data_IF_419470743175
#
_entry.id   IF_419470743175
#
_cell.length_a   1.000
_cell.length_b   1.000
_cell.length_c   1.000
_cell.angle_alpha   90.00
_cell.angle_beta   90.00
_cell.angle_gamma   90.00
#
_symmetry.space_group_name_H-M   'P 1'
#
loop_
_entity.id
_entity.type
_entity.pdbx_description
1 polymer ?
#
# COMPACT_ATOMS: atom_id res chain seq x y z
N UNK A 1 -24.17 22.08 -37.45
CA UNK A 1 -25.42 20.88 -36.67
C UNK A 1 -24.85 21.30 -35.49
N UNK A 2 -25.71 22.11 -34.37
CA UNK A 2 -25.65 22.79 -33.31
C UNK A 2 -24.99 21.68 -32.32
N UNK A 3 -23.85 22.17 -31.87
CA UNK A 3 -23.40 20.99 -30.57
C UNK A 3 -23.43 22.46 -28.89
N UNK A 4 -24.76 21.56 -28.28
CA UNK A 4 -24.63 22.10 -26.93
C UNK A 4 -23.69 21.93 -26.33
N UNK A 5 -22.63 22.82 -25.92
CA UNK A 5 -22.26 22.86 -24.84
C UNK A 5 -22.57 22.23 -23.49
N UNK A 6 -21.97 21.15 -23.03
CA UNK A 6 -22.42 21.12 -21.57
C UNK A 6 -22.12 22.28 -20.31
N UNK A 7 -22.94 22.58 -19.50
CA UNK A 7 -22.90 23.52 -18.28
C UNK A 7 -21.93 22.69 -17.23
N UNK A 8 -20.83 23.04 -16.86
CA UNK A 8 -20.50 21.89 -15.96
C UNK A 8 -21.07 22.00 -14.35
N UNK A 9 -21.14 21.11 -14.40
CA UNK A 9 -21.74 20.81 -12.73
C UNK A 9 -20.49 20.59 -11.86
N UNK A 10 -20.31 21.71 -10.92
CA UNK A 10 -19.01 21.76 -9.97
C UNK A 10 -19.02 21.34 -8.73
N UNK A 11 -20.42 20.45 -8.68
CA UNK A 11 -20.74 19.75 -7.50
C UNK A 11 -21.62 18.27 -7.10
N UNK A 12 -22.09 17.51 -6.31
CA UNK A 12 -22.18 16.53 -6.58
C UNK A 12 -24.01 16.60 -6.81
N UNK A 13 -24.57 15.97 -8.12
CA UNK A 13 -25.61 16.85 -8.48
C UNK A 13 -26.06 15.96 -9.49
N UNK A 14 -27.35 15.46 -9.75
CA UNK A 14 -28.28 14.71 -10.67
C UNK A 14 -28.65 15.31 -11.46
N UNK A 15 -28.44 15.45 -12.92
CA UNK A 15 -28.14 16.28 -14.17
C UNK A 15 -29.15 15.50 -15.07
N UNK A 16 -30.62 15.54 -15.28
CA UNK A 16 -31.30 14.96 -16.91
C UNK A 16 -30.65 15.28 -18.04
N UNK A 17 -30.45 14.48 -18.76
CA UNK A 17 -30.35 15.25 -20.31
C UNK A 17 -31.41 14.34 -21.18
N UNK A 18 -31.84 15.51 -21.79
CA UNK A 18 -33.73 14.89 -22.80
C UNK A 18 -32.86 15.06 -24.27
N UNK A 19 -32.05 14.07 -24.62
CA UNK A 19 -32.22 13.41 -26.34
C UNK A 19 -31.42 12.41 -26.53
N UNK A 20 -32.13 11.74 -27.73
CA UNK A 20 -30.93 10.46 -27.76
C UNK A 20 -29.78 11.00 -28.96
N UNK A 21 -28.46 10.23 -28.34
CA UNK A 21 -27.42 10.58 -28.91
C UNK A 21 -26.16 9.34 -28.11
N UNK A 22 -25.17 9.23 -29.06
CA UNK A 22 -23.57 9.05 -28.05
C UNK A 22 -23.04 9.87 -27.44
N UNK A 23 -22.93 10.08 -26.04
CA UNK A 23 -22.22 11.09 -25.34
C UNK A 23 -20.95 10.55 -24.72
N UNK A 24 -19.87 11.27 -25.29
CA UNK A 24 -18.49 11.01 -24.38
C UNK A 24 -18.69 11.71 -22.77
N UNK A 25 -18.60 11.13 -21.60
CA UNK A 25 -18.43 11.42 -20.57
C UNK A 25 -16.99 11.41 -20.17
N UNK A 26 -16.65 12.69 -20.33
CA UNK A 26 -15.41 12.74 -19.49
C UNK A 26 -15.08 13.37 -18.28
N UNK A 27 -14.72 11.96 -17.65
CA UNK A 27 -14.80 12.07 -16.12
C UNK A 27 -13.43 12.26 -15.85
N UNK A 28 -12.35 12.59 -16.59
CA UNK A 28 -10.92 12.34 -15.80
C UNK A 28 -10.67 11.19 -14.96
N UNK A 29 -11.15 10.24 -15.13
CA UNK A 29 -10.26 8.38 -15.06
C UNK A 29 -10.48 7.98 -16.09
N UNK A 30 -9.29 7.01 -16.89
CA UNK A 30 -8.88 6.40 -17.28
C UNK A 30 -9.95 5.39 -18.52
N UNK A 31 -11.13 5.85 -18.40
CA UNK A 31 -12.50 5.15 -18.79
C UNK A 31 -13.34 5.47 -19.16
N UNK A 32 -13.25 6.13 -21.24
CA UNK A 32 -14.79 5.98 -21.62
C UNK A 32 -15.35 5.30 -21.69
N UNK A 33 -16.95 5.43 -20.82
CA UNK A 33 -17.91 4.34 -21.03
C UNK A 33 -18.84 4.91 -22.31
N UNK A 34 -19.02 4.10 -23.18
CA UNK A 34 -19.66 4.40 -24.64
C UNK A 34 -21.31 3.55 -23.84
N UNK A 35 -21.89 4.74 -23.28
CA UNK A 35 -23.07 4.11 -23.84
C UNK A 35 -24.31 4.41 -24.81
N UNK A 36 -24.41 3.00 -25.27
CA UNK A 36 -26.13 3.51 -26.31
C UNK A 36 -26.92 2.73 -25.37
N UNK A 37 -27.67 3.87 -25.46
CA UNK A 37 -29.19 3.57 -25.06
C UNK A 37 -30.20 4.20 -25.98
N UNK A 38 -31.21 3.26 -26.43
CA UNK A 38 -32.05 3.87 -27.89
C UNK A 38 -33.36 4.27 -26.44
N UNK A 39 -33.07 4.09 -25.27
CA UNK A 39 -34.51 4.48 -25.01
C UNK A 39 -34.74 6.58 -24.62
N UNK A 40 -36.02 6.44 -24.39
CA UNK A 40 -36.69 8.17 -24.09
C UNK A 40 -36.77 8.75 -22.94
N UNK A 41 -35.86 7.64 -21.91
CA UNK A 41 -36.53 7.52 -20.43
C UNK A 41 -34.73 8.56 -19.49
N UNK A 42 -35.06 9.45 -18.78
CA UNK A 42 -33.39 9.90 -18.32
C UNK A 42 -32.92 9.36 -17.51
N UNK A 43 -31.43 9.16 -18.11
CA UNK A 43 -30.58 8.14 -17.27
C UNK A 43 -30.00 8.99 -16.24
N UNK A 44 -29.90 8.34 -15.42
CA UNK A 44 -29.04 9.13 -14.31
C UNK A 44 -28.09 8.01 -13.89
N UNK A 45 -26.94 8.53 -14.25
CA UNK A 45 -25.21 8.81 -14.11
C UNK A 45 -25.00 8.52 -12.65
N UNK A 46 -24.75 7.81 -11.71
CA UNK A 46 -24.83 8.00 -10.87
C UNK A 46 -22.88 7.69 -10.56
N UNK A 47 -22.09 8.49 -10.47
CA UNK A 47 -20.51 8.55 -9.46
C UNK A 47 -20.29 8.16 -8.43
N UNK A 48 -20.18 7.12 -8.25
CA UNK A 48 -20.07 6.45 -6.39
C UNK A 48 -18.32 6.38 -6.24
N UNK A 49 -18.28 8.12 -6.33
CA UNK A 49 -16.53 8.80 -5.82
C UNK A 49 -16.45 8.20 -4.34
N UNK A 50 -16.27 7.62 -3.69
CA UNK A 50 -15.48 7.02 -2.80
C UNK A 50 -14.38 7.92 -2.89
N UNK A 51 -13.77 8.99 -3.34
CA UNK A 51 -12.52 9.73 -3.97
C UNK A 51 -11.87 9.66 -1.90
N UNK A 52 -11.17 8.78 -2.03
CA UNK A 52 -9.80 8.59 -1.05
C UNK A 52 -9.19 9.55 -1.52
N UNK A 53 -8.99 10.87 -1.57
CA UNK A 53 -8.30 12.26 -1.86
C UNK A 53 -6.56 11.72 -1.22
N UNK A 54 -6.42 11.85 -2.56
CA UNK A 54 -4.85 11.43 -2.54
C UNK A 54 -4.45 12.51 -1.36
N UNK A 55 -3.75 12.28 0.00
CA UNK A 55 -2.55 13.30 0.67
C UNK A 55 -1.42 13.78 0.23
N UNK A 56 -1.24 15.09 -0.47
CA UNK A 56 -0.32 15.88 -1.23
C UNK A 56 0.99 15.75 -0.12
N UNK A 57 2.09 15.58 0.07
CA UNK A 57 3.25 16.07 0.52
C UNK A 57 2.69 16.70 2.14
N UNK A 58 2.86 16.06 3.48
CA UNK A 58 2.78 15.95 4.44
C UNK A 58 4.12 15.64 5.18
N UNK A 59 4.45 16.71 6.58
CA UNK A 59 5.24 16.41 7.59
C UNK A 59 3.84 15.74 8.79
N UNK A 60 4.41 14.81 10.00
CA UNK A 60 3.71 14.71 10.84
C UNK A 60 3.59 15.46 11.77
N UNK A 61 3.11 15.49 13.02
CA UNK A 61 3.17 16.01 14.27
C UNK A 61 4.25 15.82 14.90
N UNK A 62 5.34 16.86 15.20
CA UNK A 62 6.20 16.55 16.01
C UNK A 62 7.61 16.71 15.44
N UNK A 63 7.13 16.43 13.84
CA UNK A 63 8.75 16.41 12.76
C UNK A 63 8.69 17.76 13.27
N UNK A 64 10.25 17.83 13.13
CA UNK A 64 11.30 19.08 13.11
C UNK A 64 12.24 19.57 12.10
N UNK A 65 12.20 21.01 11.50
CA UNK A 65 12.78 21.41 10.58
C UNK A 65 13.62 22.38 11.28
N UNK A 66 14.90 22.59 10.10
CA UNK A 66 15.88 22.90 10.28
C UNK A 66 15.32 24.72 10.13
N UNK A 67 15.36 25.57 11.68
CA UNK A 67 14.97 27.41 11.01
C UNK A 67 16.23 27.51 11.64
N UNK A 68 16.63 29.12 11.31
CA UNK A 68 17.86 29.98 11.35
C UNK A 68 18.23 30.05 12.86
N UNK A 69 17.56 29.75 13.93
CA UNK A 69 17.43 29.81 15.33
C UNK A 69 17.74 28.84 15.56
N UNK A 70 17.84 27.11 15.09
CA UNK A 70 17.58 25.84 15.66
C UNK A 70 16.28 25.92 15.32
N UNK A 71 15.90 24.30 15.04
CA UNK A 71 14.95 23.57 14.79
C UNK A 71 13.97 24.32 15.71
N UNK A 72 12.58 23.95 14.50
CA UNK A 72 10.89 24.36 14.72
C UNK A 72 10.19 22.82 14.62
N UNK A 73 9.44 22.61 15.45
CA UNK A 73 8.37 21.89 14.88
C UNK A 73 7.19 21.87 14.12
N UNK A 74 6.93 21.21 13.44
CA UNK A 74 6.05 21.75 12.33
C UNK A 74 4.58 22.42 12.71
N UNK A 75 4.37 21.88 14.37
CA UNK A 75 3.13 22.30 14.67
C UNK A 75 3.27 23.96 14.97
N UNK A 76 4.17 24.20 15.42
CA UNK A 76 4.39 25.80 16.34
C UNK A 76 5.43 26.61 15.05
N UNK A 77 5.27 25.92 14.03
CA UNK A 77 5.38 27.09 13.01
C UNK A 77 4.35 28.24 12.02
N UNK A 78 5.23 28.93 12.11
CA UNK A 78 4.37 30.60 11.53
C UNK A 78 4.60 30.93 10.57
N UNK A 79 3.70 31.46 9.45
CA UNK A 79 4.15 32.03 7.93
C UNK A 79 5.37 33.57 8.90
N UNK A 80 6.04 33.46 8.03
CA UNK A 80 7.43 34.56 8.25
C UNK A 80 8.25 33.44 9.25
N UNK A 81 8.93 32.88 10.20
CA UNK A 81 9.43 31.67 10.31
C UNK A 81 10.19 31.56 9.02
N UNK A 82 12.01 31.43 9.46
CA UNK A 82 12.67 31.54 8.32
C UNK A 82 13.76 29.70 8.80
N UNK A 83 13.43 29.43 7.27
CA UNK A 83 14.27 27.72 7.41
C UNK A 83 15.14 28.27 6.63
N UNK A 84 16.13 27.12 6.66
CA UNK A 84 17.22 26.90 6.47
C UNK A 84 17.29 25.47 5.61
N UNK A 85 17.44 25.81 3.88
CA UNK A 85 16.80 25.06 2.69
C UNK A 85 18.08 24.06 2.79
N UNK A 86 18.23 23.38 2.36
CA UNK A 86 19.69 22.42 1.63
C UNK A 86 20.69 22.78 1.33
N UNK A 87 20.07 23.67 0.10
CA UNK A 87 21.46 24.52 -0.24
C UNK A 87 21.83 25.89 0.49
N UNK A 88 21.23 26.08 1.78
CA UNK A 88 22.10 27.13 2.39
C UNK A 88 20.99 28.35 2.66
N UNK A 89 20.28 28.59 1.30
CA UNK A 89 19.21 29.47 1.32
C UNK A 89 18.78 29.94 2.77
N UNK A 90 18.56 30.82 3.40
CA UNK A 90 17.11 31.25 4.03
C UNK A 90 15.88 31.53 3.63
N UNK A 91 15.09 31.03 3.74
CA UNK A 91 13.00 30.85 3.07
C UNK A 91 12.62 31.28 4.63
N UNK A 92 11.58 32.54 3.99
CA UNK A 92 10.57 32.51 4.77
C UNK A 92 9.46 31.68 4.37
N UNK A 93 8.48 31.21 5.52
CA UNK A 93 7.64 30.38 5.55
C UNK A 93 7.01 31.42 5.24
N UNK A 94 5.76 30.51 4.09
CA UNK A 94 4.74 31.92 3.72
C UNK A 94 3.34 31.08 3.80
N UNK A 95 3.53 30.13 4.03
CA UNK A 95 2.50 29.08 4.76
C UNK A 95 2.56 27.46 5.17
N UNK A 96 1.55 27.60 6.20
CA UNK A 96 1.63 26.21 6.91
C UNK A 96 -0.26 25.61 6.96
N UNK A 97 -0.01 24.47 6.40
CA UNK A 97 -1.07 24.53 6.02
C UNK A 97 -1.23 22.85 7.31
N UNK A 98 -2.30 23.03 7.73
CA UNK A 98 -2.74 21.77 9.08
C UNK A 98 -3.65 20.38 8.39
N UNK A 99 -4.07 19.55 8.62
CA UNK A 99 -5.42 18.65 8.77
C UNK A 99 -4.78 17.14 9.78
N UNK A 100 -6.19 16.89 9.94
CA UNK A 100 -6.39 15.93 11.09
C UNK A 100 -7.20 14.69 10.18
N UNK A 101 -6.79 13.76 10.65
CA UNK A 101 -7.50 12.10 9.82
C UNK A 101 -7.76 11.55 10.54
N UNK A 102 -9.48 10.39 10.42
CA UNK A 102 -9.46 9.56 11.01
C UNK A 102 -9.64 8.40 10.19
N UNK A 103 -8.21 7.80 10.08
CA UNK A 103 -7.93 6.39 9.24
C UNK A 103 -9.06 5.52 9.71
N UNK A 104 -10.22 5.29 11.45
CA UNK A 104 -10.72 4.29 10.86
C UNK A 104 -11.72 4.60 10.06
N UNK A 105 -12.47 5.96 9.53
CA UNK A 105 -13.21 6.26 8.82
C UNK A 105 -12.36 6.40 7.37
N UNK A 106 -11.54 6.00 6.83
CA UNK A 106 -11.20 6.46 6.06
C UNK A 106 -10.99 5.61 4.79
N UNK A 107 -11.94 5.54 3.89
CA UNK A 107 -11.99 4.02 2.53
C UNK A 107 -10.92 3.36 2.37
N UNK A 108 -9.82 4.04 2.39
CA UNK A 108 -8.55 3.74 1.98
C UNK A 108 -7.27 3.47 2.65
N UNK A 109 -6.90 3.75 4.12
CA UNK A 109 -6.20 3.70 5.39
C UNK A 109 -5.07 4.04 4.59
N UNK A 110 -4.72 2.88 4.47
CA UNK A 110 -3.01 2.97 3.61
C UNK A 110 -2.66 3.94 2.67
N UNK A 111 -3.64 4.83 2.02
CA UNK A 111 -3.16 5.70 1.11
C UNK A 111 -2.61 6.94 2.33
N UNK A 112 -3.39 6.89 3.38
CA UNK A 112 -2.76 7.94 4.23
C UNK A 112 -2.11 7.62 5.28
N UNK A 113 -1.71 6.37 5.98
CA UNK A 113 -0.96 6.11 7.36
C UNK A 113 0.28 6.43 6.85
N UNK A 114 1.14 6.95 7.91
CA UNK A 114 2.81 7.99 7.68
C UNK A 114 3.52 6.62 6.75
N UNK A 115 4.47 6.99 6.61
CA UNK A 115 5.62 6.58 6.36
C UNK A 115 6.85 6.54 6.95
N UNK A 116 7.05 6.06 8.30
CA UNK A 116 8.18 5.97 9.37
C UNK A 116 9.55 5.58 8.48
N UNK A 117 10.31 6.71 8.93
CA UNK A 117 11.91 6.16 8.54
C UNK A 117 12.70 6.43 9.57
N UNK A 118 13.13 5.14 9.99
CA UNK A 118 13.74 5.03 11.68
C UNK A 118 15.10 6.09 10.81
N UNK A 119 15.95 6.71 12.67
CA UNK A 119 16.98 7.55 12.25
C UNK A 119 18.31 6.29 11.70
N UNK A 120 18.59 7.53 10.78
CA UNK A 120 19.81 6.69 10.19
C UNK A 120 19.42 5.48 8.98
N UNK A 121 18.49 5.60 8.85
CA UNK A 121 17.85 4.70 7.64
C UNK A 121 18.48 5.21 5.82
N UNK A 122 18.30 6.48 5.38
CA UNK A 122 18.66 6.68 4.68
C UNK A 122 20.14 6.78 4.53
N UNK A 123 21.00 7.51 5.17
CA UNK A 123 22.10 7.32 5.29
C UNK A 123 23.19 7.54 6.60
N UNK A 124 24.00 7.76 6.65
CA UNK A 124 25.31 7.65 8.13
C UNK A 124 24.89 8.57 8.49
N UNK A 125 23.89 8.19 9.63
CA UNK A 125 23.04 9.88 10.81
C UNK A 125 21.97 10.17 10.17
N UNK A 126 21.58 10.17 9.04
CA UNK A 126 19.89 10.36 8.85
C UNK A 126 19.10 9.30 7.87
N UNK A 127 17.49 9.55 8.56
CA UNK A 127 17.60 11.10 9.34
C UNK A 127 18.27 11.01 11.26
N UNK A 128 18.55 12.33 11.70
CA UNK A 128 19.16 12.03 12.93
C UNK A 128 18.23 11.81 14.11
N UNK A 129 16.86 11.64 13.73
CA UNK A 129 15.99 11.23 14.71
C UNK A 129 14.80 10.29 13.37
N UNK A 130 13.56 9.50 14.25
CA UNK A 130 12.87 9.09 13.28
C UNK A 130 11.52 10.08 12.80
N UNK A 131 11.57 9.79 11.40
CA UNK A 131 10.42 11.01 10.76
C UNK A 131 9.48 10.01 10.43
N UNK A 132 8.74 10.96 9.82
CA UNK A 132 7.11 10.27 9.43
C UNK A 132 6.48 11.60 8.75
N UNK A 133 6.46 10.77 7.32
CA UNK A 133 5.90 11.92 6.17
C UNK A 133 4.76 10.84 5.62
N UNK A 134 3.92 11.55 4.87
CA UNK A 134 3.24 11.32 4.30
C UNK A 134 3.81 10.34 3.39
N UNK A 135 2.87 9.29 2.64
CA UNK A 135 3.03 8.78 1.35
C UNK A 135 4.15 9.05 0.38
N UNK A 136 3.61 10.26 -0.24
CA UNK A 136 3.60 11.21 -1.23
C UNK A 136 4.45 11.96 -0.94
N UNK A 137 5.11 12.21 0.44
CA UNK A 137 6.07 13.14 0.53
C UNK A 137 7.50 12.79 0.09
N UNK A 138 8.43 13.66 -0.89
CA UNK A 138 9.61 13.42 -1.34
C UNK A 138 10.51 13.66 -0.38
N UNK A 139 11.60 12.80 -0.24
CA UNK A 139 12.96 12.85 0.27
C UNK A 139 13.83 13.23 -1.02
N UNK A 140 14.63 14.16 -1.10
CA UNK A 140 15.77 14.48 -1.85
C UNK A 140 16.73 13.38 -1.57
N UNK A 141 17.22 12.87 -2.32
CA UNK A 141 18.18 11.75 -2.79
C UNK A 141 19.52 12.04 -3.81
N UNK A 142 20.36 11.81 -4.01
CA UNK A 142 21.43 12.15 -5.50
C UNK A 142 20.54 12.83 -6.03
N UNK A 143 19.99 14.18 -5.51
CA UNK A 143 19.63 15.19 -6.85
C UNK A 143 18.24 14.74 -6.68
N UNK A 144 17.31 13.96 -6.80
CA UNK A 144 16.32 13.65 -7.14
C UNK A 144 15.52 13.86 -6.40
N UNK A 145 14.19 14.13 -6.33
CA UNK A 145 13.02 14.06 -5.58
C UNK A 145 12.49 12.46 -5.68
N UNK A 146 11.91 11.67 -4.30
CA UNK A 146 11.59 10.42 -4.35
C UNK A 146 10.21 10.22 -3.60
N UNK A 147 9.63 9.86 -3.43
CA UNK A 147 7.99 9.68 -2.63
C UNK A 147 8.70 8.72 -1.43
N UNK A 148 8.36 9.21 -0.33
CA UNK A 148 8.49 8.53 0.60
C UNK A 148 8.29 6.59 0.76
N UNK A 149 6.89 6.45 -0.12
CA UNK A 149 6.15 5.67 -0.06
C UNK A 149 7.20 4.44 -1.25
N UNK A 150 7.81 5.02 -2.26
CA UNK A 150 8.93 4.36 -3.13
C UNK A 150 9.98 3.65 -2.50
N UNK A 151 10.37 4.32 -1.25
CA UNK A 151 11.37 3.75 -0.88
C UNK A 151 11.18 2.86 0.53
N UNK A 152 10.18 2.15 0.81
CA UNK A 152 9.75 1.23 1.81
C UNK A 152 10.36 -0.12 1.46
N UNK A 153 11.30 -0.25 2.68
CA UNK A 153 11.83 -1.74 2.55
C UNK A 153 11.61 -3.08 3.78
N UNK A 154 10.20 -2.96 4.31
CA UNK A 154 9.82 -3.38 5.20
C UNK A 154 10.44 -3.55 6.65
N UNK A 155 11.70 -2.76 6.95
CA UNK A 155 12.45 -2.36 8.37
C UNK A 155 12.60 -1.47 8.43
N UNK A 156 13.73 -0.27 7.86
CA UNK A 156 14.08 1.06 8.78
C UNK A 156 13.37 2.01 7.95
N UNK A 157 12.44 1.48 6.92
CA UNK A 157 11.41 2.69 6.17
C UNK A 157 10.12 1.15 6.16
N UNK A 158 9.07 1.87 6.43
CA UNK A 158 8.00 0.91 6.71
C UNK A 158 6.54 1.79 6.98
N UNK A 159 5.35 1.65 6.30
CA UNK A 159 3.97 2.42 6.45
C UNK A 159 3.19 1.70 7.68
N UNK A 160 3.19 2.93 8.37
CA UNK A 160 2.42 2.33 9.82
C UNK A 160 1.00 3.16 10.04
N UNK A 161 0.58 1.59 10.10
CA UNK A 161 -1.45 1.87 10.81
C UNK A 161 -1.14 2.89 11.55
N UNK A 162 -2.25 4.02 11.69
CA UNK A 162 -2.41 4.80 12.69
C UNK A 162 -3.93 5.37 12.42
N UNK A 163 -4.63 5.09 13.66
CA UNK A 163 -6.16 5.87 13.85
C UNK A 163 -6.18 6.85 13.26
N UNK A 164 -5.48 8.16 13.99
CA UNK A 164 -5.62 9.65 14.00
C UNK A 164 -4.36 10.52 13.55
N UNK A 165 -4.17 11.13 12.88
CA UNK A 165 -3.37 11.05 12.07
C UNK A 165 -3.11 13.05 11.94
N UNK A 166 -2.18 13.56 12.21
CA UNK A 166 -1.86 14.95 12.39
C UNK A 166 -0.83 15.53 11.48
N UNK A 167 -1.54 15.73 10.13
CA UNK A 167 -0.10 16.41 8.86
C UNK A 167 -0.54 17.86 9.03
N UNK A 168 1.03 18.14 8.78
CA UNK A 168 1.03 19.47 8.07
C UNK A 168 2.00 19.63 6.96
N UNK A 169 1.88 20.78 6.32
CA UNK A 169 2.22 21.40 5.28
C UNK A 169 3.43 22.91 5.60
N UNK A 170 4.54 22.68 4.72
CA UNK A 170 5.03 23.85 5.15
C UNK A 170 5.58 24.39 3.37
N UNK A 171 4.79 25.64 3.07
CA UNK A 171 4.99 26.39 1.69
C UNK A 171 5.97 27.51 2.12
N UNK A 172 6.90 27.20 1.32
CA UNK A 172 8.01 28.84 1.00
C UNK A 172 7.53 29.14 -0.21
N UNK A 173 8.10 30.34 0.02
CA UNK A 173 8.16 31.50 -1.76
C UNK A 173 8.32 31.08 -2.65
N UNK A 174 9.28 29.83 -2.78
CA UNK A 174 9.64 29.14 -4.09
C UNK A 174 9.75 28.05 -3.40
N UNK A 175 9.52 26.75 -4.09
CA UNK A 175 9.88 25.54 -4.44
C UNK A 175 10.83 25.08 -3.96
N UNK A 176 11.53 24.76 -2.72
CA UNK A 176 12.64 24.44 -2.58
C UNK A 176 12.54 23.20 -1.37
N UNK A 177 13.89 22.42 -1.09
CA UNK A 177 14.39 21.36 0.34
C UNK A 177 14.77 22.04 1.43
N UNK A 178 13.76 21.77 2.01
CA UNK A 178 14.00 21.95 3.87
C UNK A 178 14.71 20.67 4.03
N UNK A 179 15.23 20.84 5.43
CA UNK A 179 15.68 19.85 6.35
C UNK A 179 14.78 19.04 7.51
N UNK A 180 14.58 18.41 7.28
CA UNK A 180 13.47 17.87 8.63
C UNK A 180 14.27 16.55 8.79
N UNK A 181 14.51 16.82 10.04
CA UNK A 181 15.19 15.52 11.34
C UNK A 181 16.76 15.55 10.66
N UNK A 182 17.58 17.07 10.23
CA UNK A 182 18.67 16.55 9.18
C UNK A 182 17.94 16.23 8.06
N UNK A 183 17.15 15.61 7.45
CA UNK A 183 17.26 14.69 6.14
C UNK A 183 16.76 15.82 5.02
N UNK A 184 16.84 16.23 4.37
CA UNK A 184 16.62 17.31 2.86
C UNK A 184 15.63 15.95 2.70
N UNK A 185 14.10 16.81 2.44
CA UNK A 185 12.91 16.91 2.29
C UNK A 185 12.38 17.82 1.13
N UNK A 186 11.34 17.76 0.26
CA UNK A 186 10.45 18.73 -0.28
C UNK A 186 9.96 19.48 0.79
N UNK A 187 10.02 20.65 0.35
CA UNK A 187 9.09 21.55 1.09
C UNK A 187 7.39 21.53 -0.04
N UNK A 188 6.49 22.07 0.08
CA UNK A 188 4.98 22.15 -0.15
C UNK A 188 4.90 22.73 -1.44
N UNK A 189 4.96 22.34 -2.91
CA UNK A 189 4.28 22.35 -4.31
C UNK A 189 2.55 23.18 -3.87
N UNK A 190 2.34 24.12 -4.41
CA UNK A 190 1.24 24.77 -4.03
C UNK A 190 0.70 24.26 -5.90
N UNK A 191 0.09 23.32 -5.52
CA UNK A 191 -0.48 22.31 -6.52
C UNK A 191 -2.19 23.00 -7.27
N UNK A 192 -2.42 23.71 -6.48
CA UNK A 192 -4.02 23.71 -6.50
C UNK A 192 -4.62 23.24 -5.44
N UNK A 193 -3.85 22.51 -4.57
CA UNK A 193 -4.72 21.74 -3.71
C UNK A 193 -4.38 22.63 -2.34
N UNK A 194 -4.12 23.32 -2.24
CA UNK A 194 -4.55 24.58 -0.70
C UNK A 194 -5.81 23.92 -0.08
N UNK A 195 -7.49 23.52 -0.55
CA UNK A 195 -8.27 23.79 -0.34
C UNK A 195 -8.58 22.21 0.61
N UNK A 196 -7.31 21.38 0.89
CA UNK A 196 -7.42 20.25 1.51
C UNK A 196 -6.91 20.28 2.92
N UNK A 197 -6.68 21.82 3.32
CA UNK A 197 -6.49 21.85 4.41
C UNK A 197 -7.39 22.90 5.48
N UNK A 198 -7.54 22.42 6.74
CA UNK A 198 -8.54 22.79 7.44
C UNK A 198 -8.96 24.71 7.71
N UNK A 199 -7.27 24.98 7.37
CA UNK A 199 -6.95 26.65 7.66
C UNK A 199 -7.10 26.53 6.43
N UNK A 200 -7.49 26.23 5.35
CA UNK A 200 -7.38 26.79 4.10
C UNK A 200 -8.18 28.43 3.57
N UNK A 201 -9.73 28.48 3.93
CA UNK A 201 -10.48 29.12 3.52
C UNK A 201 -10.88 29.32 2.50
N UNK A 202 -10.75 28.24 1.55
CA UNK A 202 -11.73 28.00 0.09
C UNK A 202 -12.16 26.95 0.12
N UNK A 203 -12.88 26.63 -0.90
CA UNK A 203 -13.89 25.41 -0.97
C UNK A 203 -13.12 24.45 -1.98
N UNK A 204 -13.21 23.15 -1.22
CA UNK A 204 -12.36 21.84 -1.82
C UNK A 204 -12.39 21.92 -2.95
N UNK A 205 -11.42 21.70 -4.07
CA UNK A 205 -11.11 20.98 -5.71
C UNK A 205 -10.42 20.08 -5.62
N UNK A 206 -10.88 18.93 -5.96
CA UNK A 206 -10.38 17.78 -6.22
C UNK A 206 -9.60 17.48 -7.71
N UNK A 207 -8.32 17.27 -7.87
CA UNK A 207 -7.79 17.18 -9.04
C UNK A 207 -6.15 16.16 -8.62
N UNK A 208 -6.27 14.95 -7.89
CA UNK A 208 -5.09 14.09 -7.17
C UNK A 208 -3.87 13.99 -8.34
N UNK A 209 -4.70 13.40 -9.75
CA UNK A 209 -3.94 13.11 -10.68
C UNK A 209 -3.33 14.43 -11.57
N UNK A 210 -3.31 15.67 -11.40
CA UNK A 210 -2.69 16.73 -11.17
C UNK A 210 -1.73 17.41 -10.62
N UNK A 211 -1.88 17.01 -9.45
CA UNK A 211 -0.59 17.62 -8.77
C UNK A 211 0.65 16.63 -8.91
N UNK A 212 0.48 15.11 -9.15
CA UNK A 212 2.00 14.31 -9.29
C UNK A 212 2.80 14.67 -10.81
N UNK A 213 1.79 15.45 -11.91
CA UNK A 213 2.16 15.93 -13.20
C UNK A 213 2.75 17.19 -12.97
N UNK A 214 1.92 17.89 -12.31
CA UNK A 214 2.77 19.42 -11.87
C UNK A 214 4.16 19.66 -11.18
N UNK A 215 3.92 18.87 -10.29
CA UNK A 215 5.72 18.38 -9.46
C UNK A 215 6.93 17.64 -10.33
N UNK A 216 6.13 16.56 -11.49
CA UNK A 216 7.14 16.71 -12.67
C UNK A 216 7.83 17.95 -12.99
N UNK A 217 6.94 18.63 -13.31
CA UNK A 217 7.63 19.87 -14.61
C UNK A 217 7.67 21.41 -13.54
N UNK A 218 7.39 21.39 -12.48
CA UNK A 218 7.35 22.65 -11.96
C UNK A 218 8.16 22.28 -10.00
N UNK A 219 8.01 21.19 -9.80
CA UNK A 219 9.62 20.52 -8.74
C UNK A 219 10.51 20.99 -8.72
N UNK A 220 11.45 21.57 -7.55
CA UNK A 220 12.36 22.57 -7.89
C UNK A 220 13.78 21.47 -7.82
N UNK A 221 13.35 19.90 -7.94
CA UNK A 221 14.20 18.98 -8.68
C UNK A 221 13.78 17.88 -9.42
N UNK A 222 14.12 17.28 -10.23
CA UNK A 222 13.73 15.52 -10.87
C UNK A 222 12.76 14.76 -9.79
N UNK A 223 11.94 14.52 -10.41
CA UNK A 223 10.72 14.06 -9.06
C UNK A 223 10.58 12.56 -10.14
N UNK A 224 11.02 11.63 -9.44
CA UNK A 224 10.98 9.96 -9.81
C UNK A 224 10.43 8.83 -9.16
N UNK A 225 10.08 8.40 -9.49
CA UNK A 225 8.82 7.12 -9.19
C UNK A 225 9.41 5.85 -9.17
N UNK A 226 10.37 5.40 -10.51
CA UNK A 226 11.10 4.39 -11.14
C UNK A 226 12.20 4.63 -12.37
N UNK A 227 12.94 3.61 -12.33
CA UNK A 227 13.76 4.00 -13.28
C UNK A 227 15.27 3.90 -12.44
N UNK A 228 16.56 3.66 -13.40
CA UNK A 228 17.43 2.77 -12.87
C UNK A 228 18.27 3.52 -11.90
N UNK A 229 17.94 5.05 -11.29
CA UNK A 229 18.05 5.87 -10.85
C UNK A 229 17.65 5.62 -9.19
N UNK A 230 16.05 5.23 -8.84
CA UNK A 230 15.37 5.00 -8.16
C UNK A 230 15.81 3.07 -7.33
N UNK A 231 16.36 2.45 -8.64
CA UNK A 231 16.28 1.15 -8.24
C UNK A 231 17.78 1.22 -7.40
N UNK A 232 18.94 1.90 -8.20
CA UNK A 232 20.18 1.99 -7.53
C UNK A 232 20.17 2.74 -6.00
N UNK A 233 19.08 3.76 -5.60
CA UNK A 233 18.93 4.08 -4.44
C UNK A 233 18.27 3.13 -3.22
N UNK A 234 16.89 2.12 -3.75
CA UNK A 234 16.51 1.44 -3.40
C UNK A 234 17.45 0.37 -2.90
N UNK A 235 18.12 0.09 -4.18
CA UNK A 235 19.50 -1.32 -3.50
C UNK A 235 20.46 -0.66 -2.54
N UNK A 236 21.16 0.30 -2.53
CA UNK A 236 22.00 1.25 -1.93
C UNK A 236 21.41 0.90 -0.12
N UNK A 237 20.00 1.30 -0.23
CA UNK A 237 19.19 1.21 1.21
C UNK A 237 18.70 -0.38 1.63
N UNK A 238 18.60 -1.18 0.87
CA UNK A 238 18.52 -2.65 1.01
C UNK A 238 19.75 -3.43 1.53
N UNK A 239 20.85 -2.78 1.12
CA UNK A 239 22.17 -2.85 1.35
C UNK A 239 23.12 -2.30 2.58
N UNK A 240 22.15 -1.41 2.87
CA UNK A 240 22.90 -1.05 4.37
C UNK A 240 21.56 -1.46 5.61
N UNK A 241 20.49 -2.87 5.36
CA UNK A 241 19.75 -3.59 6.17
C UNK A 241 20.96 -4.67 6.05
N UNK A 242 20.60 -5.58 7.57
CA UNK A 242 21.40 -6.69 7.68
C UNK A 242 20.74 -7.55 6.69
N UNK A 243 21.72 -8.73 6.37
CA UNK A 243 21.39 -9.36 5.33
C UNK A 243 20.93 -10.92 6.17
N UNK A 244 19.28 -10.81 5.70
CA UNK A 244 18.69 -11.90 6.79
C UNK A 244 19.21 -13.11 5.42
N UNK A 245 19.41 -14.71 6.61
CA UNK A 245 19.56 -15.35 5.70
C UNK A 245 18.22 -15.73 4.74
N UNK A 246 18.40 -15.87 3.15
CA UNK A 246 17.48 -16.15 2.99
C UNK A 246 16.52 -18.19 2.77
N UNK A 247 15.44 -18.42 2.87
CA UNK A 247 15.07 -19.81 3.26
C UNK A 247 14.36 -20.09 1.68
N UNK A 248 14.06 -21.29 1.75
CA UNK A 248 12.66 -21.97 0.84
C UNK A 248 11.43 -22.68 1.61
N UNK A 249 12.24 -22.56 2.65
CA UNK A 249 10.93 -23.19 3.86
C UNK A 249 9.64 -22.35 3.88
N UNK A 250 8.59 -22.64 3.36
CA UNK A 250 7.06 -22.13 3.70
C UNK A 250 7.02 -21.87 4.70
N UNK A 251 7.39 -23.09 5.61
CA UNK A 251 6.54 -23.42 6.99
C UNK A 251 5.19 -23.73 6.95
N UNK A 252 4.75 -24.45 5.86
CA UNK A 252 3.71 -24.22 5.55
C UNK A 252 2.85 -25.29 6.17
N UNK A 253 1.39 -24.32 7.25
CA UNK A 253 0.85 -25.30 8.03
C UNK A 253 -0.87 -25.13 7.44
N UNK A 254 -1.76 -25.83 7.74
CA UNK A 254 -3.52 -26.12 7.28
C UNK A 254 -4.05 -25.89 8.73
N UNK A 255 -4.69 -25.56 8.96
CA UNK A 255 -5.43 -25.00 10.16
C UNK A 255 -7.02 -25.06 9.83
N UNK A 256 -8.27 -25.64 10.85
CA UNK A 256 -9.53 -25.02 10.96
C UNK A 256 -9.73 -24.72 12.23
N UNK A 257 -10.88 -24.39 12.30
CA UNK A 257 -11.43 -23.99 13.82
C UNK A 257 -11.85 -25.11 14.97
N UNK A 258 -11.23 -26.28 14.30
CA UNK A 258 -10.99 -27.76 14.76
C UNK A 258 -9.54 -28.29 15.61
N UNK A 259 -9.07 -27.51 14.81
CA UNK A 259 -7.63 -27.32 15.06
C UNK A 259 -6.57 -27.68 13.91
N UNK A 260 -5.43 -28.02 14.07
CA UNK A 260 -4.33 -28.83 12.76
C UNK A 260 -4.74 -29.90 12.04
N UNK A 261 -4.44 -29.49 10.75
CA UNK A 261 -4.31 -30.80 10.40
C UNK A 261 -2.70 -31.13 9.77
N UNK A 262 -2.65 -32.40 9.68
CA UNK A 262 -1.49 -33.07 9.55
C UNK A 262 -0.88 -32.34 8.09
N UNK A 263 -0.01 -31.84 7.78
CA UNK A 263 1.09 -31.55 6.32
C UNK A 263 2.25 -31.93 6.13
N UNK A 264 2.05 -32.93 4.72
CA UNK A 264 3.38 -33.96 4.16
C UNK A 264 3.58 -32.94 3.48
N UNK A 265 4.96 -32.62 3.53
CA UNK A 265 5.93 -32.22 2.10
C UNK A 265 6.28 -33.12 0.74
N UNK A 266 5.49 -33.52 0.43
CA UNK A 266 5.46 -35.04 -0.68
C UNK A 266 6.88 -35.25 -1.31
N UNK A 267 7.23 -33.72 -2.43
CA UNK A 267 8.65 -33.11 -2.80
C UNK A 267 8.56 -31.77 -2.47
N UNK A 268 9.85 -31.18 -2.96
CA UNK A 268 9.55 -29.43 -3.10
C UNK A 268 9.20 -28.82 -3.59
N UNK A 269 8.21 -28.79 -4.37
CA UNK A 269 6.91 -28.28 -4.75
C UNK A 269 5.75 -28.38 -4.14
N UNK A 270 5.43 -29.47 -3.84
CA UNK A 270 4.15 -30.56 -3.73
C UNK A 270 3.79 -30.81 -2.09
N UNK A 271 2.98 -30.32 -1.61
CA UNK A 271 2.23 -30.78 -0.69
C UNK A 271 0.96 -31.43 0.22
N UNK A 272 0.84 -32.62 0.90
CA UNK A 272 -0.80 -32.97 0.88
C UNK A 272 -0.81 -32.82 2.32
N UNK A 273 -1.97 -32.34 2.25
CA UNK A 273 -2.81 -31.68 3.86
C UNK A 273 -4.05 -33.08 4.18
N UNK A 274 -3.92 -33.57 5.47
CA UNK A 274 -4.79 -34.60 5.74
C UNK A 274 -6.20 -34.13 5.96
N UNK A 275 -7.47 -34.08 5.36
CA UNK A 275 -8.57 -33.39 5.72
C UNK A 275 -9.26 -34.00 6.83
N UNK A 276 -8.93 -34.48 7.74
CA UNK A 276 -9.35 -35.60 9.12
C UNK A 276 -10.18 -34.93 9.76
N UNK A 277 -10.99 -33.74 9.18
CA UNK A 277 -11.94 -32.91 9.69
C UNK A 277 -13.20 -32.51 8.80
N UNK A 278 -14.01 -33.39 8.48
CA UNK A 278 -15.16 -32.83 7.54
C UNK A 278 -15.50 -31.91 8.03
N UNK A 279 -16.18 -31.32 6.56
CA UNK A 279 -16.83 -29.82 6.77
C UNK A 279 -16.05 -28.46 7.37
N UNK A 280 -14.96 -29.09 7.68
CA UNK A 280 -14.41 -27.61 8.23
C UNK A 280 -14.02 -27.09 6.76
N UNK A 281 -13.78 -25.73 7.37
CA UNK A 281 -12.74 -24.58 6.44
C UNK A 281 -11.11 -24.82 6.51
N UNK A 282 -10.44 -24.69 5.65
CA UNK A 282 -8.98 -24.93 6.05
C UNK A 282 -8.36 -23.59 5.43
N UNK A 283 -7.31 -23.24 6.33
CA UNK A 283 -6.55 -21.66 6.33
C UNK A 283 -5.25 -22.21 6.31
N UNK A 284 -4.88 -21.84 4.63
CA UNK A 284 -3.24 -22.22 4.74
C UNK A 284 -2.31 -20.75 5.37
N UNK A 285 -1.52 -21.70 6.38
CA UNK A 285 -0.50 -20.52 6.88
C UNK A 285 0.63 -21.08 6.23
N UNK A 286 1.36 -19.90 5.55
CA UNK A 286 2.67 -19.85 5.34
C UNK A 286 3.81 -18.70 5.43
N UNK A 287 4.92 -18.78 5.62
CA UNK A 287 5.70 -17.61 5.49
C UNK A 287 5.23 -17.09 4.00
N UNK A 288 5.45 -15.55 4.16
CA UNK A 288 5.16 -14.45 2.93
C UNK A 288 5.69 -13.37 2.97
N UNK A 289 6.12 -12.84 1.98
CA UNK A 289 7.58 -11.58 1.69
C UNK A 289 6.82 -10.59 0.71
N UNK A 290 7.10 -9.33 1.00
CA UNK A 290 6.87 -8.42 -0.42
C UNK A 290 7.90 -8.44 -1.20
N UNK A 291 7.95 -8.45 -2.29
CA UNK A 291 8.70 -8.47 -3.47
C UNK A 291 9.85 -7.40 -3.34
N UNK A 292 8.78 -6.14 -3.40
CA UNK A 292 9.77 -4.88 -3.62
C UNK A 292 10.41 -4.48 -2.01
N UNK A 293 10.34 -5.30 -1.45
CA UNK A 293 11.17 -5.21 0.19
C UNK A 293 12.86 -6.36 0.08
N UNK A 294 12.62 -6.57 -1.00
CA UNK A 294 14.02 -7.39 -1.04
C UNK A 294 14.65 -7.41 -2.04
N UNK A 295 14.22 -6.87 -3.50
CA UNK A 295 14.47 -6.66 -4.63
C UNK A 295 14.39 -5.51 -5.03
N UNK A 296 15.47 -4.57 -5.39
CA UNK A 296 15.11 -3.02 -5.94
C UNK A 296 14.70 -2.45 -7.11
N UNK A 297 14.68 -3.50 -7.62
CA UNK A 297 13.96 -3.46 -9.56
C UNK A 297 12.61 -4.39 -9.28
N UNK A 298 12.34 -4.75 -8.17
CA UNK A 298 11.13 -5.13 -8.02
C UNK A 298 9.42 -3.98 -7.35
N UNK A 299 8.72 -3.69 -8.50
CA UNK A 299 7.75 -2.96 -7.76
C UNK A 299 6.57 -4.20 -7.20
N UNK A 300 6.34 -5.21 -7.25
CA UNK A 300 5.22 -5.69 -6.37
C UNK A 300 5.25 -5.70 -5.12
N UNK A 301 4.09 -5.33 -4.64
CA UNK A 301 4.13 -4.80 -3.33
C UNK A 301 3.54 -5.60 -2.48
N UNK A 302 2.57 -6.50 -3.49
CA UNK A 302 1.70 -7.77 -2.26
C UNK A 302 2.57 -8.73 -1.33
N UNK A 303 1.90 -8.73 -0.77
CA UNK A 303 2.61 -9.84 0.64
C UNK A 303 2.19 -10.90 -0.12
N UNK A 304 3.22 -11.50 -0.77
CA UNK A 304 2.99 -12.83 -1.44
C UNK A 304 3.53 -14.28 -0.53
N UNK A 305 2.69 -14.95 -0.61
CA UNK A 305 3.01 -16.46 0.25
C UNK A 305 2.79 -17.52 -0.90
N UNK A 306 2.98 -18.49 -0.82
CA UNK A 306 2.46 -19.41 -1.57
C UNK A 306 2.12 -19.17 -3.28
N UNK A 307 2.64 -19.44 -3.95
CA UNK A 307 2.91 -19.62 -5.51
C UNK A 307 2.25 -21.11 -6.06
N UNK A 308 0.61 -20.96 -6.27
CA UNK A 308 -0.18 -21.99 -6.75
C UNK A 308 -0.22 -22.34 -7.81
N UNK A 309 0.45 -23.58 -8.44
CA UNK A 309 0.10 -23.81 -9.79
C UNK A 309 -2.25 -24.63 -10.01
N UNK A 310 -1.50 -25.63 -8.36
CA UNK A 310 -3.26 -26.52 -8.89
C UNK A 310 -3.46 -27.07 -6.94
N UNK A 311 -4.63 -26.61 -7.17
CA UNK A 311 -5.00 -27.22 -6.05
C UNK A 311 -5.78 -29.15 -6.31
N UNK A 312 -5.63 -30.11 -5.50
CA UNK A 312 -6.60 -31.10 -5.75
C UNK A 312 -7.11 -31.97 -4.59
N UNK A 313 -8.42 -32.11 -4.75
CA UNK A 313 -8.59 -32.78 -3.61
C UNK A 313 -8.57 -34.50 -3.98
N UNK A 314 -8.51 -34.82 -3.03
CA UNK A 314 -8.35 -36.44 -3.27
C UNK A 314 -9.32 -37.05 -2.30
N UNK A 315 -10.01 -37.93 -3.15
CA UNK A 315 -11.91 -38.61 -2.50
C UNK A 315 -11.72 -40.53 -2.99
N UNK A 316 -12.71 -40.77 -2.12
CA UNK A 316 -12.43 -41.97 -2.29
C UNK A 316 -12.78 -42.33 -3.57
N UNK A 317 -13.44 -41.79 -4.90
CA UNK A 317 -13.75 -42.03 -6.11
C UNK A 317 -12.34 -41.45 -7.01
N UNK A 318 -11.24 -40.95 -6.10
CA UNK A 318 -10.45 -40.59 -7.34
C UNK A 318 -9.81 -38.96 -6.94
N UNK A 319 -9.38 -37.97 -7.31
CA UNK A 319 -8.93 -36.81 -7.61
C UNK A 319 -9.84 -35.64 -7.91
N UNK A 320 -10.25 -34.54 -7.56
CA UNK A 320 -10.88 -33.68 -8.07
C UNK A 320 -10.59 -31.81 -7.95
N UNK A 321 -9.96 -31.56 -8.82
CA UNK A 321 -9.68 -30.42 -9.19
C UNK A 321 -10.60 -29.21 -8.74
N UNK A 322 -9.88 -28.42 -7.21
CA UNK A 322 -10.28 -27.10 -7.75
C UNK A 322 -9.66 -26.02 -8.49
N UNK A 323 -10.57 -25.04 -8.92
CA UNK A 323 -10.20 -24.19 -10.39
C UNK A 323 -9.67 -22.96 -9.59
N UNK A 324 -8.18 -22.21 -9.60
CA UNK A 324 -7.57 -21.35 -9.49
C UNK A 324 -8.38 -19.68 -9.71
N UNK A 325 -9.45 -19.75 -10.37
CA UNK A 325 -10.62 -18.78 -10.76
C UNK A 325 -11.64 -18.67 -9.75
N UNK A 326 -11.80 -19.98 -9.08
CA UNK A 326 -13.07 -20.44 -8.13
C UNK A 326 -13.40 -19.30 -7.17
N UNK A 327 -14.44 -18.69 -7.32
CA UNK A 327 -14.98 -16.96 -6.58
C UNK A 327 -15.63 -16.94 -5.34
N UNK A 328 -15.16 -18.20 -4.28
CA UNK A 328 -14.92 -18.37 -3.30
C UNK A 328 -13.61 -18.54 -2.58
N UNK A 329 -12.46 -18.76 -3.37
CA UNK A 329 -11.11 -18.45 -2.96
C UNK A 329 -11.15 -16.85 -3.06
N UNK A 330 -11.35 -16.09 -1.92
CA UNK A 330 -11.34 -14.92 -1.55
C UNK A 330 -10.55 -14.55 -0.89
N UNK A 331 -10.18 -14.43 0.59
CA UNK A 331 -10.00 -14.51 1.93
C UNK A 331 -8.41 -14.84 1.31
N UNK A 332 -7.33 -14.07 1.86
CA UNK A 332 -6.10 -14.67 1.85
C UNK A 332 -5.43 -14.88 0.35
N UNK A 333 -6.19 -14.65 -0.55
CA UNK A 333 -5.76 -14.82 -2.29
C UNK A 333 -5.84 -13.66 -3.08
N UNK A 334 -4.98 -13.60 -3.71
CA UNK A 334 -4.34 -12.24 -4.94
C UNK A 334 -5.37 -12.90 -5.95
N UNK A 335 -5.59 -11.81 -7.47
CA UNK A 335 -5.78 -12.26 -8.21
C UNK A 335 -5.26 -13.42 -8.89
N UNK A 336 -6.14 -13.93 -9.80
CA UNK A 336 -5.63 -15.02 -10.62
C UNK A 336 -4.58 -14.95 -11.77
N UNK A 337 -3.64 -15.56 -11.65
CA UNK A 337 -2.41 -15.62 -12.97
C UNK A 337 -2.85 -15.82 -14.01
N UNK A 338 -4.05 -16.86 -14.63
CA UNK A 338 -3.57 -17.84 -15.45
C UNK A 338 -3.11 -19.30 -15.01
N UNK A 339 -2.18 -18.94 -14.69
CA UNK A 339 -1.19 -20.51 -14.87
C UNK A 339 -1.03 -20.74 -13.28
N UNK A 340 -0.85 -19.83 -12.07
CA UNK A 340 -0.83 -19.97 -10.83
C UNK A 340 -1.56 -18.67 -10.26
N UNK A 341 -1.70 -18.67 -9.01
CA UNK A 341 -2.33 -18.05 -7.74
C UNK A 341 -1.51 -17.79 -6.41
N UNK A 342 -1.37 -16.71 -6.14
CA UNK A 342 -0.69 -16.30 -5.00
C UNK A 342 -1.14 -16.41 -3.60
N UNK A 343 -1.22 -16.88 -2.74
CA UNK A 343 -1.69 -16.52 -1.52
C UNK A 343 -1.09 -15.57 -1.08
N UNK A 344 -1.23 -14.48 0.21
CA UNK A 344 -0.59 -13.61 0.76
C UNK A 344 -0.38 -13.92 1.88
N UNK A 345 -0.12 -15.38 1.98
CA UNK A 345 0.49 -15.79 3.64
C UNK A 345 -0.44 -16.52 4.55
N UNK A 346 -1.87 -16.38 4.52
CA UNK A 346 -3.11 -16.50 5.39
C UNK A 346 -4.66 -17.04 4.29
N UNK A 347 -4.57 -18.16 3.95
CA UNK A 347 -5.22 -18.67 2.39
C UNK A 347 -6.54 -19.58 2.93
N UNK A 348 -8.06 -19.16 2.73
CA UNK A 348 -8.95 -19.28 3.21
C UNK A 348 -9.42 -20.60 2.09
N UNK A 349 -9.79 -21.74 2.02
CA UNK A 349 -10.37 -22.41 1.34
C UNK A 349 -11.50 -22.91 2.09
N UNK A 350 -13.02 -22.55 1.67
CA UNK A 350 -13.93 -22.84 1.86
C UNK A 350 -14.55 -24.56 1.85
N UNK A 351 -14.78 -24.83 2.96
CA UNK A 351 -15.33 -26.56 3.24
C UNK A 351 -16.30 -27.18 1.99
N UNK A 352 -16.66 -26.11 1.03
CA UNK A 352 -17.46 -26.26 0.21
C UNK A 352 -16.54 -27.22 -1.15
N UNK A 353 -15.71 -26.30 -1.36
CA UNK A 353 -14.83 -26.78 -2.03
C UNK A 353 -13.94 -28.23 -1.65
N UNK A 354 -13.85 -28.43 -0.54
CA UNK A 354 -13.52 -29.84 0.60
C UNK A 354 -14.22 -30.81 0.43
N UNK A 355 -15.66 -31.07 0.64
CA UNK A 355 -16.54 -32.06 0.43
C UNK A 355 -15.79 -33.17 -0.21
N UNK A 356 -16.31 -33.94 0.62
CA UNK A 356 -15.60 -35.49 0.33
C UNK A 356 -14.61 -36.29 0.21
N UNK A 357 -13.58 -34.51 0.61
CA UNK A 357 -11.99 -35.22 0.49
C UNK A 357 -11.63 -35.70 1.57
N UNK A 358 -10.24 -36.67 1.52
CA UNK A 358 -9.01 -37.01 2.30
C UNK A 358 -8.46 -36.51 2.53
N UNK A 359 -7.90 -36.07 1.35
CA UNK A 359 -6.63 -35.11 1.14
C UNK A 359 -6.57 -33.59 0.48
N UNK A 360 -6.21 -32.78 0.73
CA UNK A 360 -5.38 -31.88 -0.25
C UNK A 360 -4.56 -31.74 -0.50
N UNK A 361 -4.00 -31.94 -1.88
CA UNK A 361 -2.72 -31.51 -2.62
C UNK A 361 -2.87 -30.44 -3.04
N UNK A 362 -1.69 -29.55 -3.08
CA UNK A 362 -1.42 -28.82 -3.12
C UNK A 362 -0.21 -28.62 -4.02
N UNK A 363 0.13 -28.44 -5.38
CA UNK A 363 0.95 -28.22 -6.28
C UNK A 363 1.56 -26.37 -6.66
N UNK A 364 2.76 -25.95 -5.96
CA UNK A 364 3.29 -25.18 -6.61
C UNK A 364 4.11 -24.66 -7.67
N UNK A 365 3.83 -23.57 -8.51
CA UNK A 365 4.17 -22.95 -9.92
C UNK A 365 5.90 -22.65 -8.98
N UNK A 366 6.05 -21.96 -8.86
CA UNK A 366 8.05 -21.84 -7.62
C UNK A 366 7.50 -22.11 -6.56
N UNK A 367 9.34 -21.85 -6.02
CA UNK A 367 9.54 -22.08 -4.79
C UNK A 367 10.18 -20.46 -4.92
N UNK A 368 9.90 -19.65 -3.50
CA UNK A 368 10.69 -18.75 -4.06
C UNK A 368 11.47 -18.58 -3.00
N UNK A 369 12.60 -17.97 -2.77
CA UNK A 369 13.55 -17.76 -1.96
C UNK A 369 12.96 -16.68 -1.12
N UNK A 370 12.60 -16.59 0.97
CA UNK A 370 12.21 -15.36 1.45
C UNK A 370 13.16 -15.14 2.57
N UNK A 371 13.12 -14.13 2.81
CA UNK A 371 13.94 -13.78 4.06
C UNK A 371 13.43 -14.79 5.24
N UNK A 372 14.79 -15.20 5.69
CA UNK A 372 14.10 -15.94 7.19
C UNK A 372 14.39 -14.28 8.38
N UNK A 373 12.85 -14.79 9.19
CA UNK A 373 13.03 -14.18 10.32
C UNK A 373 13.88 -14.86 11.33
N UNK A 374 14.95 -14.44 11.90
CA UNK A 374 15.46 -14.66 13.20
C UNK A 374 14.21 -15.12 14.60
N UNK A 375 13.71 -14.01 14.20
CA UNK A 375 12.94 -13.80 15.67
C UNK A 375 11.61 -15.25 15.34
N UNK A 376 11.26 -15.77 14.47
CA UNK A 376 10.67 -17.10 13.87
C UNK A 376 11.82 -18.04 14.08
N UNK A 377 12.79 -17.96 13.24
CA UNK A 377 13.69 -19.08 13.47
C UNK A 377 13.98 -19.69 14.97
N UNK A 378 14.23 -18.70 15.96
CA UNK A 378 14.65 -18.76 17.30
C UNK A 378 13.45 -19.68 17.91
N UNK A 379 11.87 -18.81 17.49
CA UNK A 379 11.23 -19.77 18.17
C UNK A 379 10.87 -21.42 17.03
N UNK A 380 11.69 -21.47 16.09
CA UNK A 380 11.45 -22.98 15.58
C UNK A 380 12.38 -23.69 16.38
N UNK A 381 12.46 -23.67 17.77
CA UNK A 381 12.93 -24.96 18.77
C UNK A 381 11.82 -24.67 19.25
N UNK A 382 10.59 -23.78 19.84
CA UNK A 382 9.49 -24.27 20.16
C UNK A 382 8.12 -24.27 19.25
N UNK A 383 8.20 -24.70 18.11
CA UNK A 383 6.87 -24.38 16.93
C UNK A 383 5.91 -24.60 16.75
N UNK A 384 5.57 -25.51 18.12
CA UNK A 384 4.12 -25.93 17.93
C UNK A 384 3.08 -24.67 18.79
N UNK A 385 4.00 -23.73 19.35
CA UNK A 385 3.30 -22.66 19.94
C UNK A 385 3.00 -21.21 19.38
N UNK A 386 4.01 -21.06 18.35
CA UNK A 386 3.67 -19.74 17.50
C UNK A 386 3.17 -20.56 16.08
N UNK A 387 2.63 -21.60 15.79
CA UNK A 387 1.60 -22.09 14.98
C UNK A 387 0.46 -21.68 15.51
N UNK A 388 0.48 -22.14 16.88
CA UNK A 388 -0.64 -21.87 17.99
C UNK A 388 -1.14 -20.75 17.80
N UNK A 389 -0.14 -19.49 17.87
CA UNK A 389 -0.72 -18.18 18.25
C UNK A 389 -1.30 -17.34 16.82
N UNK A 390 -0.61 -17.77 15.75
CA UNK A 390 -0.90 -17.99 14.26
C UNK A 390 -2.49 -18.08 14.16
N UNK A 391 -2.43 -19.11 14.24
CA UNK A 391 -3.33 -20.08 14.50
C UNK A 391 -4.85 -19.20 14.88
N UNK A 392 -5.06 -19.16 16.30
CA UNK A 392 -6.03 -18.43 16.98
C UNK A 392 -5.97 -16.68 16.27
N UNK A 393 -4.74 -16.69 15.55
CA UNK A 393 -5.02 -14.92 15.49
C UNK A 393 -5.78 -14.88 13.85
N UNK A 394 -5.18 -15.65 13.53
CA UNK A 394 -6.00 -15.75 11.66
C UNK A 394 -7.20 -16.32 11.66
N UNK A 395 -7.44 -17.59 12.54
CA UNK A 395 -9.11 -17.66 12.99
C UNK A 395 -9.66 -16.82 13.10
N UNK A 396 -9.40 -15.75 14.33
CA UNK A 396 -10.39 -14.79 14.93
C UNK A 396 -10.10 -13.23 13.72
N UNK A 397 -8.87 -13.52 12.86
CA UNK A 397 -8.88 -12.35 11.82
C UNK A 397 -10.29 -12.72 10.36
N UNK A 398 -10.72 -14.28 10.79
CA UNK A 398 -11.19 -13.92 9.67
C UNK A 398 -12.88 -14.38 10.27
N UNK A 399 -12.87 -14.38 11.72
CA UNK A 399 -14.13 -14.38 11.99
C UNK A 399 -15.03 -15.54 12.51
N UNK A 400 -14.11 -17.24 12.06
CA UNK A 400 -13.88 -18.12 12.56
C UNK A 400 -13.90 -18.27 13.95
N UNK A 401 -13.45 -17.57 14.92
CA UNK A 401 -13.09 -17.65 16.72
C UNK A 401 -14.43 -16.83 17.00
N UNK A 402 -14.61 -16.74 18.03
CA UNK A 402 -15.00 -15.27 19.06
C UNK A 402 -13.98 -15.41 19.77
#
# INVERSE_FOLDING_TARGET
MSGTTLTTVAAPGTGTVDTSGSYNVDTGLASTADIQDSSTTPITVSVNEAVGVDLTVCFLEGTRLLGLYGDIAVEDMEPGDRLITDSGAMRPVKWVGRRTIDATRHPRPETVWPIRIEAGAIDHGLPDRTLYLSPDHALFIDGCLIPAKILINGRSIVQEPRDRISYFHVELETHDILLAESLPVESYLETGNRNFFENSGAAMVLHPHMAQAQRRAEGCAPFLESGDVVTRIRDRLLDRLSKLRQTQDYRLGAVTDQGALPVTMVDSRTYRIDLIQPGANVVLISSAMVPAEHDAASRDRRRLGLDIASLEVETAGGSRTIKLDEPNLRSGWHNDEDTHRWTNGEALIPSSLLEGGQALVIRLNAVVPYAADPAAERDAARVADLVMVRQMSALRRLGLLE
#
